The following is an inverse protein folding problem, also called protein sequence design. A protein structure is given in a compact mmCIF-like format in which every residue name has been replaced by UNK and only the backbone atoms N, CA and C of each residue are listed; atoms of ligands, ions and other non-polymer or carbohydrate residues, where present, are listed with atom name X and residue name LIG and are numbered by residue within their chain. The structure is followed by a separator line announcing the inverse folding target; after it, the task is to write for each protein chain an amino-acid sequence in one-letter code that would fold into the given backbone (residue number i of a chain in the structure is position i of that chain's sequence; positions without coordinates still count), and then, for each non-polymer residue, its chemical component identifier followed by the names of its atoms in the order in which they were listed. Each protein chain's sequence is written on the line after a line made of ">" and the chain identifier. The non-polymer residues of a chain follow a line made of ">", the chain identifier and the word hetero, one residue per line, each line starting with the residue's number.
data_IF_413213800615
#
_entry.id   IF_413213800615
#
_cell.length_a   1.000
_cell.length_b   1.000
_cell.length_c   1.000
_cell.angle_alpha   90.00
_cell.angle_beta   90.00
_cell.angle_gamma   90.00
#
_symmetry.space_group_name_H-M   'P 1'
#
loop_
_entity.id
_entity.type
_entity.pdbx_description
1 polymer ?
#
# COMPACT_ATOMS: atom_id res chain seq x y z
N UNK A 1 -42.61 6.80 -34.71
CA UNK A 1 -41.85 7.72 -33.64
C UNK A 1 -40.85 6.53 -32.68
N UNK A 2 -39.62 6.99 -33.49
CA UNK A 2 -38.42 6.14 -32.68
C UNK A 2 -38.19 7.02 -31.29
N UNK A 3 -37.93 6.10 -30.01
CA UNK A 3 -37.40 6.19 -28.89
C UNK A 3 -35.86 6.24 -28.99
N UNK A 4 -35.56 7.47 -28.76
CA UNK A 4 -34.21 7.88 -28.19
C UNK A 4 -33.61 6.13 -27.33
N UNK A 5 -32.25 6.44 -27.86
CA UNK A 5 -31.72 5.71 -27.08
C UNK A 5 -31.02 6.30 -26.03
N UNK A 6 -30.85 6.18 -24.80
CA UNK A 6 -30.37 7.20 -23.36
C UNK A 6 -29.29 6.79 -23.62
N UNK A 7 -27.97 7.64 -24.69
CA UNK A 7 -26.71 7.01 -24.23
C UNK A 7 -26.48 7.91 -23.12
N UNK A 8 -26.60 7.16 -21.48
CA UNK A 8 -25.37 7.29 -20.76
C UNK A 8 -24.03 6.91 -21.13
N UNK A 9 -23.15 7.19 -20.10
CA UNK A 9 -22.05 7.63 -20.06
C UNK A 9 -21.48 5.80 -20.10
N UNK A 10 -20.94 5.46 -21.48
CA UNK A 10 -20.63 3.94 -21.29
C UNK A 10 -19.71 3.99 -20.13
N UNK A 11 -19.29 2.36 -19.68
CA UNK A 11 -18.71 2.47 -18.49
C UNK A 11 -17.08 1.68 -19.19
N UNK A 12 -16.26 1.79 -18.21
CA UNK A 12 -14.76 2.07 -18.92
C UNK A 12 -14.26 0.96 -19.15
N UNK A 13 -13.97 0.97 -20.07
CA UNK A 13 -13.34 -0.43 -20.79
C UNK A 13 -11.90 -0.68 -19.81
N UNK A 14 -12.15 -2.42 -20.04
CA UNK A 14 -10.76 -2.86 -18.95
C UNK A 14 -9.38 -2.03 -19.67
N UNK A 15 -9.16 -1.71 -21.32
CA UNK A 15 -7.96 -0.27 -21.49
C UNK A 15 -8.08 0.79 -20.53
N UNK A 16 -8.96 1.16 -20.43
CA UNK A 16 -9.33 2.60 -19.67
C UNK A 16 -8.68 2.24 -18.45
N UNK A 17 -9.66 1.53 -17.59
CA UNK A 17 -9.24 0.54 -16.24
C UNK A 17 -8.03 0.40 -15.94
N UNK A 18 -6.86 -0.23 -17.01
CA UNK A 18 -5.80 -0.57 -16.57
C UNK A 18 -4.98 0.89 -16.70
N UNK A 19 -4.89 1.38 -17.79
CA UNK A 19 -5.02 3.05 -17.93
C UNK A 19 -4.61 3.85 -16.32
N UNK A 20 -5.80 3.83 -15.91
CA UNK A 20 -6.23 4.51 -14.72
C UNK A 20 -5.34 3.85 -14.14
N UNK A 21 -5.26 2.55 -13.15
CA UNK A 21 -4.72 2.00 -12.46
C UNK A 21 -2.90 2.28 -12.84
N UNK A 22 -2.32 2.16 -13.49
CA UNK A 22 -1.22 2.72 -13.85
C UNK A 22 -0.94 3.86 -13.58
N UNK A 23 -1.47 5.39 -13.67
CA UNK A 23 -1.59 6.23 -13.23
C UNK A 23 -1.39 6.87 -11.81
N UNK A 24 -2.35 5.91 -11.07
CA UNK A 24 -2.72 5.81 -9.34
C UNK A 24 -1.36 5.13 -8.82
N UNK A 25 -0.60 3.80 -9.52
CA UNK A 25 0.52 3.64 -9.03
C UNK A 25 1.61 4.69 -9.35
N UNK A 26 1.87 5.57 -10.31
CA UNK A 26 2.17 6.23 -11.06
C UNK A 26 2.63 7.89 -9.84
N UNK A 27 1.31 8.26 -9.34
CA UNK A 27 1.10 9.46 -8.17
C UNK A 27 1.32 8.92 -7.00
N UNK A 28 1.30 7.81 -6.42
CA UNK A 28 1.34 7.63 -4.99
C UNK A 28 2.16 6.90 -4.62
N UNK A 29 3.03 7.61 -4.62
CA UNK A 29 4.61 7.51 -3.96
C UNK A 29 5.09 7.47 -2.53
N UNK A 30 5.51 6.74 -1.32
CA UNK A 30 5.83 7.52 -0.35
C UNK A 30 7.31 8.20 -0.48
N UNK A 31 7.49 9.20 0.66
CA UNK A 31 8.27 9.83 0.96
C UNK A 31 9.32 9.04 1.73
N UNK A 32 8.61 8.19 2.73
CA UNK A 32 9.59 6.58 3.60
C UNK A 32 8.45 6.08 3.62
N UNK A 33 8.53 4.86 4.26
CA UNK A 33 7.75 3.67 4.71
C UNK A 33 8.48 2.51 5.80
N UNK A 34 7.89 2.38 6.75
CA UNK A 34 8.56 1.72 8.10
C UNK A 34 7.32 0.82 8.30
N UNK A 35 7.63 -0.30 9.45
CA UNK A 35 6.72 -1.05 9.93
C UNK A 35 5.86 -0.07 10.39
N UNK A 36 5.65 0.87 11.23
CA UNK A 36 4.74 1.83 11.83
C UNK A 36 3.46 2.28 10.27
N UNK A 37 4.18 2.65 9.60
CA UNK A 37 3.58 2.76 8.11
C UNK A 37 2.54 1.89 7.78
N UNK A 38 2.87 0.52 7.49
CA UNK A 38 2.84 -0.29 7.85
C UNK A 38 0.97 -0.40 8.41
N UNK A 39 1.12 -0.69 9.92
CA UNK A 39 0.38 -1.03 10.43
C UNK A 39 -0.99 -0.06 10.98
N UNK A 40 0.03 1.59 10.26
CA UNK A 40 -1.10 2.75 10.45
C UNK A 40 -2.14 2.30 8.98
N UNK A 41 -1.68 2.17 7.69
CA UNK A 41 -2.62 1.64 6.57
C UNK A 41 -3.05 0.66 6.70
N UNK A 42 -2.84 -0.73 7.14
CA UNK A 42 -3.37 -1.79 7.39
C UNK A 42 -4.26 -1.65 7.85
N UNK A 43 -4.62 -0.95 9.61
CA UNK A 43 -6.06 -0.76 10.26
C UNK A 43 -6.38 0.50 9.50
N UNK A 44 -6.12 1.55 8.77
CA UNK A 44 -7.17 1.98 8.10
C UNK A 44 -7.75 1.39 6.62
N UNK A 45 -7.01 0.55 6.62
CA UNK A 45 -8.04 -0.40 5.52
C UNK A 45 -9.12 -1.42 5.68
N UNK A 46 -8.72 -1.69 7.44
CA UNK A 46 -9.68 -2.74 7.99
C UNK A 46 -10.78 -1.29 8.87
N UNK A 47 -10.42 -0.08 9.05
CA UNK A 47 -11.74 0.83 9.52
C UNK A 47 -12.85 1.03 8.37
N UNK A 48 -11.80 1.33 6.92
CA UNK A 48 -12.74 1.71 5.97
C UNK A 48 -13.41 0.57 5.35
N UNK A 49 -13.06 -0.78 5.13
CA UNK A 49 -13.85 -1.95 5.26
C UNK A 49 -14.96 -1.85 5.81
N UNK A 50 -14.89 -2.11 7.09
CA UNK A 50 -15.82 -2.52 8.55
C UNK A 50 -16.73 -1.13 8.20
N UNK A 51 -16.51 -0.11 7.99
CA UNK A 51 -17.42 1.10 7.73
C UNK A 51 -18.05 1.15 6.55
N UNK A 52 -17.78 0.21 5.29
CA UNK A 52 -18.66 0.24 3.92
C UNK A 52 -19.97 -0.45 3.84
N UNK A 53 -20.95 -0.03 3.21
CA UNK A 53 -21.85 -1.07 3.44
C UNK A 53 -21.71 -2.37 2.38
N UNK A 54 -20.42 -2.71 1.90
CA UNK A 54 -20.00 -3.80 1.22
C UNK A 54 -19.63 -4.82 2.72
N UNK A 55 -19.09 -4.61 3.60
CA UNK A 55 -18.97 -5.42 4.86
C UNK A 55 -20.04 -6.16 4.75
N UNK A 56 -21.76 -5.48 5.27
CA UNK A 56 -22.92 -6.16 5.17
C UNK A 56 -23.06 -7.70 4.08
N UNK A 57 -22.54 -6.93 2.90
CA UNK A 57 -22.91 -8.00 2.07
C UNK A 57 -21.76 -9.14 1.95
N UNK A 58 -20.52 -9.14 1.74
CA UNK A 58 -19.61 -9.69 1.22
C UNK A 58 -18.96 -10.82 2.79
N UNK A 59 -19.18 -9.96 3.73
CA UNK A 59 -19.12 -10.60 5.61
C UNK A 59 -17.88 -10.68 5.97
N UNK A 60 -16.86 -10.81 5.00
CA UNK A 60 -14.97 -11.02 4.98
C UNK A 60 -14.20 -10.29 4.38
N UNK A 61 -13.06 -10.19 4.65
CA UNK A 61 -12.07 -9.73 3.96
C UNK A 61 -10.54 -10.30 4.43
N UNK A 62 -9.72 -10.52 4.12
CA UNK A 62 -8.33 -10.99 4.57
C UNK A 62 -7.39 -9.47 3.81
N UNK A 63 -6.67 -9.38 4.42
CA UNK A 63 -5.42 -7.96 4.81
C UNK A 63 -4.26 -8.56 4.96
N UNK A 64 -3.30 -8.24 4.00
CA UNK A 64 -1.85 -8.28 4.35
C UNK A 64 -0.65 -6.82 3.66
N UNK A 65 0.28 -6.89 4.46
CA UNK A 65 1.54 -5.94 4.11
C UNK A 65 2.67 -6.25 4.25
N UNK A 66 3.61 -6.39 3.42
CA UNK A 66 4.85 -7.44 3.35
C UNK A 66 5.95 -6.37 2.62
N UNK A 67 7.31 -6.92 2.77
CA UNK A 67 8.10 -6.29 2.21
C UNK A 67 8.00 -6.96 0.76
N UNK A 68 9.13 -6.53 -0.25
CA UNK A 68 8.76 -6.94 -1.09
C UNK A 68 10.11 -8.50 -1.18
N UNK A 69 10.57 -8.38 0.01
CA UNK A 69 10.86 -9.69 0.14
C UNK A 69 10.61 -11.10 0.55
N UNK A 70 9.55 -10.68 1.26
CA UNK A 70 8.15 -12.04 2.11
C UNK A 70 8.02 -11.15 3.59
N UNK A 71 8.56 -10.48 4.11
CA UNK A 71 8.89 -10.08 5.63
C UNK A 71 7.20 -9.47 5.99
N UNK A 72 5.78 -10.58 6.78
CA UNK A 72 5.25 -9.53 6.70
C UNK A 72 5.07 -8.63 7.62
N UNK A 73 4.63 -7.13 7.39
CA UNK A 73 4.73 -6.22 8.48
C UNK A 73 3.29 -5.96 9.19
N UNK A 74 1.85 -6.30 8.39
CA UNK A 74 0.71 -6.60 8.77
C UNK A 74 -0.21 -7.81 8.01
N UNK A 75 -0.61 -8.19 9.19
CA UNK A 75 -1.69 -9.50 8.88
C UNK A 75 -3.10 -9.13 9.58
N UNK A 76 -4.25 -9.14 8.52
CA UNK A 76 -5.22 -9.14 9.58
C UNK A 76 -6.31 -9.98 8.60
N UNK A 77 -7.60 -10.14 9.23
CA UNK A 77 -8.81 -10.62 8.63
C UNK A 77 -9.69 -10.18 9.48
N UNK A 78 -10.83 -9.36 8.59
CA UNK A 78 -12.38 -9.00 8.91
C UNK A 78 -13.14 -9.52 8.39
N UNK A 79 -14.27 -10.04 9.52
CA UNK A 79 -15.41 -10.92 9.27
C UNK A 79 -15.59 -11.76 10.80
N UNK A 80 -16.37 -12.55 10.35
CA UNK A 80 -16.69 -13.81 11.71
C UNK A 80 -15.57 -14.87 11.35
N UNK A 81 -14.92 -15.48 12.04
CA UNK A 81 -14.22 -16.77 12.06
C UNK A 81 -14.83 -17.79 12.15
N UNK A 82 -15.85 -17.39 12.94
CA UNK A 82 -17.19 -18.72 13.31
C UNK A 82 -18.29 -18.65 14.18
N UNK A 83 -18.99 -18.36 13.67
CA UNK A 83 -20.55 -18.19 14.04
C UNK A 83 -21.34 -19.31 14.48
N UNK A 84 -22.44 -19.81 15.17
CA UNK A 84 -23.06 -20.84 15.69
C UNK A 84 -23.74 -21.31 14.63
N UNK A 85 -23.70 -20.77 13.51
CA UNK A 85 -24.03 -21.72 12.30
C UNK A 85 -22.39 -22.93 11.45
N UNK A 86 -21.48 -22.49 12.33
CA UNK A 86 -20.52 -22.95 11.69
C UNK A 86 -19.53 -22.40 10.28
N UNK A 87 -20.28 -21.54 10.07
CA UNK A 87 -19.84 -20.75 9.02
C UNK A 87 -18.61 -19.80 9.27
N UNK A 88 -17.47 -19.39 8.89
CA UNK A 88 -16.51 -18.57 8.76
C UNK A 88 -16.37 -17.37 7.18
N UNK A 89 -16.66 -16.35 7.52
CA UNK A 89 -16.72 -14.98 6.30
C UNK A 89 -15.46 -15.01 5.19
N UNK A 90 -14.32 -16.04 5.83
CA UNK A 90 -12.82 -15.84 4.87
C UNK A 90 -12.76 -17.50 5.01
N UNK A 91 -11.89 -17.76 4.14
CA UNK A 91 -11.13 -19.43 4.19
C UNK A 91 -9.73 -19.53 3.40
N UNK A 92 -9.45 -20.84 3.54
CA UNK A 92 -8.12 -20.54 3.30
C UNK A 92 -7.93 -20.37 2.03
N UNK A 93 -8.72 -20.02 1.18
CA UNK A 93 -8.52 -20.03 -0.71
C UNK A 93 -8.58 -18.39 -0.75
N UNK A 94 -9.29 -17.64 0.31
CA UNK A 94 -9.11 -16.55 0.47
C UNK A 94 -7.56 -15.92 0.81
N UNK A 95 -7.17 -16.11 1.32
CA UNK A 95 -5.58 -16.94 1.88
C UNK A 95 -4.55 -16.50 0.71
N UNK A 96 -5.19 -18.17 -0.17
CA UNK A 96 -4.33 -17.77 -1.06
C UNK A 96 -4.64 -17.27 -2.47
N UNK A 97 -5.48 -16.78 -2.51
CA UNK A 97 -5.79 -15.97 -3.04
C UNK A 97 -4.91 -14.20 -3.40
N UNK A 98 -5.15 -14.04 -1.76
CA UNK A 98 -4.23 -12.95 -1.28
C UNK A 98 -2.70 -12.86 -1.90
N UNK A 99 -2.39 -13.90 -1.59
CA UNK A 99 -0.97 -14.68 -1.69
C UNK A 99 -0.64 -14.31 -3.01
N UNK A 100 -1.20 -14.95 -3.97
CA UNK A 100 -1.40 -14.99 -5.18
C UNK A 100 -1.52 -13.62 -5.85
N UNK A 101 -2.66 -12.61 -5.54
CA UNK A 101 -2.12 -11.44 -5.56
C UNK A 101 -0.68 -10.49 -5.51
N UNK A 102 -0.21 -10.76 -4.34
CA UNK A 102 1.17 -10.45 -3.72
C UNK A 102 2.17 -11.42 -4.93
N UNK A 103 2.21 -11.97 -4.95
CA UNK A 103 3.34 -12.72 -6.18
C UNK A 103 3.27 -11.67 -7.53
N UNK A 104 1.95 -11.56 -7.94
CA UNK A 104 1.53 -10.84 -9.04
C UNK A 104 2.72 -9.40 -9.35
N UNK A 105 1.98 -8.99 -7.88
CA UNK A 105 3.23 -7.50 -7.94
C UNK A 105 4.81 -7.53 -7.60
N UNK A 106 4.78 -8.77 -6.78
CA UNK A 106 6.30 -8.56 -7.16
C UNK A 106 7.06 -9.54 -8.24
N UNK A 107 6.25 -10.10 -9.31
CA UNK A 107 7.18 -10.33 -10.36
C UNK A 107 6.78 -9.31 -11.39
N UNK A 108 6.17 -8.37 -11.54
CA UNK A 108 5.58 -7.49 -12.39
C UNK A 108 5.90 -6.00 -11.89
N UNK A 109 5.83 -5.81 -10.44
CA UNK A 109 6.06 -4.20 -10.22
C UNK A 109 5.00 -3.66 -10.27
N UNK A 110 3.61 -4.10 -10.50
CA UNK A 110 2.83 -3.45 -11.11
C UNK A 110 1.55 -3.82 -10.23
N UNK A 111 0.37 -3.55 -10.13
CA UNK A 111 -0.99 -3.83 -9.12
C UNK A 111 -1.65 -4.94 -9.29
N UNK A 112 -2.30 -5.91 -8.44
CA UNK A 112 -2.92 -7.14 -9.06
C UNK A 112 -4.26 -6.82 -10.54
N UNK A 113 -4.23 -5.63 -10.09
CA UNK A 113 -5.75 -4.74 -10.93
C UNK A 113 -5.43 -3.89 -12.27
N UNK A 114 -3.91 -3.73 -12.61
CA UNK A 114 -3.64 -3.42 -13.40
C UNK A 114 -3.45 -4.57 -14.45
N UNK A 115 -2.55 -5.58 -14.17
CA UNK A 115 -2.34 -6.60 -14.76
C UNK A 115 -3.48 -7.20 -14.57
N UNK A 116 -4.86 -7.60 -14.27
CA UNK A 116 -6.02 -8.22 -14.70
C UNK A 116 -6.44 -7.87 -15.76
N UNK A 117 -6.63 -6.26 -15.60
CA UNK A 117 -7.38 -5.42 -16.21
C UNK A 117 -6.26 -5.27 -17.93
N UNK A 118 -5.21 -5.30 -17.65
CA UNK A 118 -4.28 -5.36 -19.30
C UNK A 118 -4.38 -6.41 -19.44
N UNK A 119 -4.45 -8.02 -18.84
CA UNK A 119 -4.88 -9.11 -19.61
C UNK A 119 -6.60 -9.46 -19.70
N UNK A 120 -7.24 -8.62 -19.28
CA UNK A 120 -8.62 -8.79 -20.37
C UNK A 120 -8.74 -7.87 -21.14
N UNK A 121 -8.34 -6.75 -21.23
CA UNK A 121 -7.87 -6.30 -22.72
C UNK A 121 -7.45 -6.88 -23.87
N UNK A 122 -6.48 -7.77 -23.64
CA UNK A 122 -5.67 -8.10 -24.53
C UNK A 122 -6.62 -9.73 -24.59
N UNK A 123 -7.32 -10.21 -23.94
CA UNK A 123 -7.93 -11.49 -24.57
C UNK A 123 -7.26 -12.42 -23.76
N UNK A 124 -6.00 -12.20 -23.10
CA UNK A 124 -4.76 -13.12 -22.83
C UNK A 124 -4.96 -13.90 -21.28
N UNK A 125 -4.70 -15.02 -20.96
CA UNK A 125 -4.63 -16.08 -19.87
C UNK A 125 -3.74 -15.82 -18.89
N UNK A 126 -3.97 -16.09 -17.75
CA UNK A 126 -2.95 -15.83 -16.87
C UNK A 126 -1.17 -17.01 -17.53
N UNK A 127 -1.41 -18.16 -17.76
CA UNK A 127 -0.82 -18.82 -19.01
C UNK A 127 -0.07 -18.33 -19.67
N UNK A 128 -0.60 -17.77 -20.39
CA UNK A 128 -0.18 -16.73 -21.65
C UNK A 128 0.61 -15.75 -21.46
N UNK A 129 0.35 -14.91 -20.27
CA UNK A 129 1.52 -14.14 -19.95
C UNK A 129 2.70 -14.79 -18.73
N UNK A 130 2.79 -15.97 -18.65
CA UNK A 130 4.23 -16.43 -17.85
C UNK A 130 3.92 -16.40 -16.16
N UNK A 131 2.65 -15.88 -16.29
CA UNK A 131 2.24 -16.05 -14.48
C UNK A 131 2.07 -17.34 -13.93
N UNK A 132 2.64 -17.75 -13.37
CA UNK A 132 2.27 -19.03 -12.55
C UNK A 132 1.74 -19.15 -11.15
N UNK A 133 0.75 -19.07 -11.27
CA UNK A 133 -0.13 -19.07 -10.07
C UNK A 133 -1.65 -19.86 -10.62
N UNK A 134 -1.68 -20.45 -9.07
CA UNK A 134 -2.97 -21.33 -9.35
C UNK A 134 -4.36 -20.57 -8.98
N UNK A 135 -4.44 -19.93 -8.74
CA UNK A 135 -5.43 -18.89 -8.39
C UNK A 135 -5.52 -17.22 -9.77
N UNK A 136 -6.77 -16.96 -9.45
CA UNK A 136 -7.25 -16.43 -9.95
C UNK A 136 -6.70 -14.96 -9.94
N UNK A 137 -5.89 -13.84 -10.66
CA UNK A 137 -5.41 -12.83 -10.65
C UNK A 137 -6.90 -11.88 -10.28
N UNK A 138 -6.81 -11.14 -9.39
CA UNK A 138 -7.89 -10.31 -8.87
C UNK A 138 -6.97 -8.78 -8.57
N UNK A 139 -7.82 -8.23 -8.77
CA UNK A 139 -7.52 -6.49 -8.16
C UNK A 139 -7.50 -6.32 -6.39
N UNK A 140 -6.81 -5.82 -5.91
CA UNK A 140 -6.47 -5.72 -4.31
C UNK A 140 -5.23 -5.91 -4.06
N UNK A 141 -3.89 -6.10 -4.53
CA UNK A 141 -2.76 -5.79 -4.44
C UNK A 141 -1.80 -4.53 -4.85
N UNK A 142 -1.31 -3.41 -4.24
CA UNK A 142 -0.98 -2.69 -4.62
C UNK A 142 0.62 -2.22 -4.28
N UNK A 143 1.66 -2.07 -5.06
CA UNK A 143 2.71 -1.75 -4.85
C UNK A 143 3.04 -0.62 -4.32
N UNK A 144 4.20 -0.43 -3.13
CA UNK A 144 4.08 0.40 -1.98
C UNK A 144 5.89 0.85 -3.09
N UNK A 145 6.08 2.25 -3.57
CA UNK A 145 7.08 2.78 -4.33
C UNK A 145 7.52 3.86 -3.18
N UNK A 146 8.45 3.71 -3.05
CA UNK A 146 9.52 5.11 -2.64
C UNK A 146 9.69 6.34 -3.76
N UNK A 147 9.30 7.62 -3.16
CA UNK A 147 9.99 8.54 -4.17
C UNK A 147 11.59 8.28 -4.73
N UNK A 148 12.26 8.17 -3.66
CA UNK A 148 13.60 7.98 -4.33
C UNK A 148 13.95 6.55 -4.54
N UNK A 149 13.38 5.97 -4.43
CA UNK A 149 13.62 4.38 -4.96
C UNK A 149 13.08 4.17 -6.13
N UNK A 150 13.58 4.28 -7.47
CA UNK A 150 12.58 3.85 -8.94
C UNK A 150 12.70 2.60 -9.67
N UNK A 151 13.88 1.57 -8.62
CA UNK A 151 14.34 0.41 -9.23
C UNK A 151 13.22 -0.66 -9.06
N UNK A 152 12.75 -0.78 -7.70
CA UNK A 152 11.68 -1.77 -6.93
C UNK A 152 10.80 -1.05 -6.15
N UNK A 153 9.63 -1.30 -6.03
CA UNK A 153 8.71 -1.55 -4.94
C UNK A 153 9.27 -2.32 -3.85
N UNK A 154 9.32 -1.46 -2.84
CA UNK A 154 9.42 -1.91 -1.16
C UNK A 154 8.61 -2.49 -0.56
N UNK A 155 7.61 -2.52 -0.58
CA UNK A 155 6.92 -3.35 0.07
C UNK A 155 5.40 -3.57 -0.72
N UNK A 156 4.41 -4.57 -0.78
CA UNK A 156 2.89 -4.54 -1.11
C UNK A 156 2.29 -4.73 0.00
N UNK A 157 0.84 -4.02 -0.58
CA UNK A 157 -0.22 -3.53 0.28
C UNK A 157 -1.42 -4.50 -0.49
N UNK A 158 -2.12 -5.28 0.11
CA UNK A 158 -3.37 -6.21 -0.18
C UNK A 158 -3.79 -6.48 0.34
N UNK A 159 -5.38 -6.74 0.04
CA UNK A 159 -6.73 -7.47 0.49
C UNK A 159 -7.45 -7.90 -0.49
N UNK A 160 -8.35 -8.89 -0.13
CA UNK A 160 -9.14 -10.15 -0.64
C UNK A 160 -10.47 -9.83 -0.12
N UNK A 161 -10.94 -9.77 -0.67
CA UNK A 161 -12.58 -10.16 -0.26
C UNK A 161 -13.32 -10.14 -1.47
N UNK A 162 -12.65 -11.26 -2.58
CA UNK A 162 -13.45 -11.90 -4.05
C UNK A 162 -13.80 -10.74 -4.66
N UNK A 163 -13.68 -9.08 -4.84
CA UNK A 163 -14.53 -8.06 -5.45
C UNK A 163 -13.02 -7.26 -5.96
N UNK A 164 -12.55 -7.95 -7.22
CA UNK A 164 -11.45 -7.30 -7.47
C UNK A 164 -11.27 -5.77 -7.73
N UNK A 165 -12.26 -4.95 -8.59
CA UNK A 165 -12.67 -3.64 -8.49
C UNK A 165 -12.80 -2.53 -6.94
N UNK A 166 -13.90 -3.46 -6.17
CA UNK A 166 -13.54 -2.81 -5.05
C UNK A 166 -12.63 -3.05 -4.16
N UNK A 167 -11.77 -3.79 -3.94
CA UNK A 167 -11.02 -4.06 -3.52
C UNK A 167 -9.26 -3.21 -3.72
N UNK A 168 -9.75 -3.17 -5.13
CA UNK A 168 -8.24 -2.32 -5.73
C UNK A 168 -8.58 -0.69 -5.41
N UNK A 169 -10.08 -0.31 -5.49
CA UNK A 169 -10.39 0.81 -5.42
C UNK A 169 -10.20 1.04 -3.45
N UNK A 170 -10.27 0.30 -2.54
CA UNK A 170 -9.89 0.16 -1.32
C UNK A 170 -8.56 0.82 -0.87
N UNK A 171 -7.39 -0.40 -1.51
CA UNK A 171 -6.39 -0.28 -1.55
C UNK A 171 -5.99 1.77 -1.91
N UNK A 172 -6.34 1.74 -3.05
CA UNK A 172 -5.65 3.00 -3.57
C UNK A 172 -6.28 4.11 -2.67
N UNK A 173 -7.47 4.02 -2.29
CA UNK A 173 -8.04 5.24 -1.65
C UNK A 173 -7.42 5.51 -0.56
N UNK A 174 -7.01 4.30 0.27
CA UNK A 174 -5.98 4.04 1.77
C UNK A 174 -4.80 4.37 1.64
N UNK A 175 -4.25 4.40 0.48
CA UNK A 175 -2.64 4.89 -0.03
C UNK A 175 -3.00 6.20 0.04
N UNK A 176 -3.54 7.11 -0.55
CA UNK A 176 -3.66 7.99 -1.17
C UNK A 176 -3.93 9.14 -0.14
N UNK A 177 -5.11 8.65 0.49
CA UNK A 177 -5.34 9.60 2.26
C UNK A 177 -4.48 9.32 2.58
N UNK A 178 -3.31 7.73 3.36
CA UNK A 178 -2.30 8.04 4.00
C UNK A 178 -1.14 9.12 3.70
N UNK A 179 -1.02 8.89 2.74
CA UNK A 179 0.16 10.01 2.12
C UNK A 179 -0.69 11.02 2.04
N UNK A 180 -1.78 11.66 2.01
CA UNK A 180 -2.51 13.12 2.29
C UNK A 180 -2.00 13.37 3.33
N UNK A 181 -2.14 12.55 4.56
CA UNK A 181 -2.00 12.65 5.95
C UNK A 181 -0.77 13.11 6.48
N UNK A 182 0.31 12.16 6.11
CA UNK A 182 1.62 12.31 6.19
C UNK A 182 2.52 13.81 6.12
N UNK A 183 1.58 14.28 5.00
CA UNK A 183 2.23 15.35 3.71
C UNK A 183 1.82 16.23 4.34
N UNK A 184 0.97 16.63 5.33
CA UNK A 184 -0.08 17.62 5.95
C UNK A 184 1.00 18.23 7.90
N UNK A 185 1.32 16.69 8.03
CA UNK A 185 2.19 16.74 9.16
C UNK A 185 3.57 16.97 9.25
N UNK A 186 4.46 17.26 7.73
CA UNK A 186 5.42 17.34 7.28
C UNK A 186 5.60 18.98 7.23
N UNK A 187 4.29 19.75 7.02
CA UNK A 187 4.06 21.31 7.29
C UNK A 187 4.15 21.64 8.42
N UNK A 188 5.15 22.52 8.94
CA UNK A 188 4.74 23.30 10.22
C UNK A 188 3.86 24.01 9.83
N UNK A 189 3.02 24.08 11.13
CA UNK A 189 1.40 24.49 11.23
C UNK A 189 1.93 26.49 11.57
N UNK A 190 1.37 26.89 10.51
CA UNK A 190 1.38 28.71 10.88
C UNK A 190 1.23 28.92 12.18
N UNK A 191 2.58 30.05 12.73
CA UNK A 191 1.67 29.87 14.24
C UNK A 191 0.52 30.56 14.27
N UNK A 192 -0.38 30.50 14.99
CA UNK A 192 -1.73 30.77 15.22
C UNK A 192 -1.44 31.94 16.31
N UNK A 193 -1.67 33.11 15.44
CA UNK A 193 -1.92 34.50 15.75
C UNK A 193 -2.93 34.26 16.86
N UNK A 194 -2.68 33.81 18.22
CA UNK A 194 -3.22 34.56 19.45
C UNK A 194 -3.48 36.10 19.54
N UNK A 195 -4.96 36.25 19.06
CA UNK A 195 -5.55 37.56 18.74
C UNK A 195 -6.12 37.88 20.44
N UNK A 196 -4.85 38.59 21.28
CA UNK A 196 -5.08 39.27 22.91
C UNK A 196 -6.60 40.05 22.43
N UNK A 197 -7.63 39.68 22.78
CA UNK A 197 -8.62 40.45 22.94
C UNK A 197 -8.94 41.46 24.05
N UNK A 198 -7.76 43.04 23.80
CA UNK A 198 -7.84 43.55 24.63
C UNK A 198 -8.86 44.62 24.68
N UNK A 199 -10.07 44.96 25.44
CA UNK A 199 -10.78 45.87 25.77
C UNK A 199 -11.36 47.20 25.02
N UNK A 200 -12.67 47.26 24.82
CA UNK A 200 -13.19 48.53 24.71
C UNK A 200 -14.22 49.36 25.97
N UNK A 201 -13.57 49.90 26.79
CA UNK A 201 -14.43 50.91 27.34
C UNK A 201 -14.30 52.36 27.16
N UNK A 202 -14.66 53.33 26.85
CA UNK A 202 -14.60 55.14 27.33
C UNK A 202 -13.83 55.39 28.23
N UNK A 203 -13.14 56.60 27.81
CA UNK A 203 -13.57 57.70 26.86
C UNK A 203 -13.97 58.90 27.90
N UNK A 204 -13.05 59.58 28.08
CA UNK A 204 -13.30 61.32 28.07
C UNK A 204 -11.84 62.07 28.64
N UNK A 205 -11.94 63.32 27.71
CA UNK A 205 -11.29 64.49 28.28
C UNK A 205 -9.79 64.56 27.22
N UNK A 206 -9.78 65.65 26.62
CA UNK A 206 -9.06 67.11 26.72
C UNK A 206 -7.39 66.85 26.68
N UNK A 207 -6.08 67.30 25.21
CA UNK A 207 -4.83 67.72 25.60
C UNK A 207 -4.74 67.70 24.37
N UNK A 208 -4.34 69.14 24.34
CA UNK A 208 -3.63 69.36 23.24
C UNK A 208 -1.94 69.24 22.88
N UNK A 209 -1.42 69.08 21.77
CA UNK A 209 -0.19 69.68 21.37
C UNK A 209 0.24 68.49 20.23
N UNK A 210 0.92 69.41 19.18
CA UNK A 210 1.64 69.31 17.74
C UNK A 210 2.59 68.26 18.10
N UNK A 211 3.17 67.72 17.34
CA UNK A 211 4.65 67.11 17.14
C UNK A 211 4.70 66.15 16.21
N UNK A 212 4.99 66.57 14.71
CA UNK A 212 5.75 66.02 13.70
C UNK A 212 7.18 65.27 14.04
N UNK A 213 7.78 63.94 13.87
CA UNK A 213 8.73 64.03 12.69
C UNK A 213 8.98 62.66 12.91
N UNK A 214 9.52 62.05 11.30
CA UNK A 214 10.22 61.20 10.95
C UNK A 214 11.62 61.12 11.48
N UNK A 215 12.43 60.49 11.49
CA UNK A 215 13.78 59.65 10.89
C UNK A 215 13.77 58.50 10.61
N UNK A 216 14.47 57.64 9.51
CA UNK A 216 15.17 56.83 9.13
C UNK A 216 16.75 56.47 9.92
N UNK A 217 17.15 55.36 10.43
CA UNK A 217 18.19 55.03 10.29
C UNK A 217 18.23 53.28 10.08
N UNK A 218 18.82 53.10 8.88
CA UNK A 218 19.90 52.91 8.77
C UNK A 218 20.87 52.30 9.13
N UNK A 219 20.99 50.87 8.37
CA UNK A 219 22.18 49.72 9.02
C UNK A 219 22.88 49.31 10.57
N UNK A 220 23.60 48.10 10.44
CA UNK A 220 24.33 47.61 10.28
C UNK A 220 24.48 46.08 10.36
N UNK A 221 25.30 45.35 9.18
CA UNK A 221 25.49 44.30 8.69
C UNK A 221 26.70 43.37 10.25
N UNK A 222 26.05 42.38 10.14
CA UNK A 222 27.07 41.47 10.68
C UNK A 222 27.30 40.23 10.18
N UNK A 223 28.28 39.72 9.73
CA UNK A 223 28.27 38.27 9.18
C UNK A 223 28.88 37.47 10.24
N UNK A 224 28.51 36.25 10.23
CA UNK A 224 28.95 35.31 11.00
C UNK A 224 28.74 33.90 10.25
N UNK A 225 29.89 33.48 9.80
CA UNK A 225 29.70 32.28 9.18
C UNK A 225 30.82 31.21 10.30
N UNK A 226 29.92 30.47 10.34
CA UNK A 226 30.74 29.15 11.04
C UNK A 226 30.68 27.44 10.05
N UNK A 227 31.62 27.48 9.49
CA UNK A 227 32.05 26.19 9.41
C UNK A 227 32.41 24.94 10.27
N UNK A 228 31.01 23.60 10.02
CA UNK A 228 31.09 22.67 10.95
C UNK A 228 31.31 21.55 9.41
N UNK A 229 32.73 21.14 9.83
CA UNK A 229 33.08 20.13 8.71
C UNK A 229 33.06 18.69 9.57
N UNK A 230 32.09 18.34 9.44
CA UNK A 230 31.52 16.74 9.86
C UNK A 230 31.98 15.13 9.32
N UNK A 231 33.22 15.32 9.71
CA UNK A 231 33.74 13.76 8.80
C UNK A 231 33.16 12.87 9.01
N UNK A 232 33.07 11.93 7.85
CA UNK A 232 32.07 10.62 7.95
C UNK A 232 32.96 8.87 7.85
N UNK A 233 32.96 8.68 8.48
CA UNK A 233 33.46 7.39 8.87
C UNK A 233 33.46 6.35 7.62
N UNK A 234 34.43 5.46 7.10
CA UNK A 234 34.27 4.62 5.95
C UNK A 234 33.33 3.25 6.01
N UNK A 235 33.15 3.04 4.83
CA UNK A 235 32.27 1.78 4.72
C UNK A 235 32.69 0.35 5.57
N UNK A 236 31.72 -0.28 6.13
CA UNK A 236 31.67 -1.55 6.67
C UNK A 236 31.09 -2.46 5.90
N UNK A 237 32.11 -3.27 4.99
CA UNK A 237 31.80 -4.47 4.45
C UNK A 237 30.90 -5.40 5.39
N UNK A 238 29.56 -6.21 4.72
CA UNK A 238 28.95 -6.85 5.33
C UNK A 238 29.34 -8.34 5.32
N UNK A 239 30.67 -9.14 5.81
CA UNK A 239 31.09 -10.27 5.87
C UNK A 239 29.33 -11.17 5.60
N UNK A 240 29.02 -12.56 5.07
CA UNK A 240 28.40 -13.66 4.28
C UNK A 240 28.34 -14.52 5.49
N UNK A 241 27.56 -14.45 6.64
CA UNK A 241 26.99 -15.13 7.30
C UNK A 241 27.23 -17.04 6.76
N UNK A 242 27.71 -18.04 7.39
CA UNK A 242 28.04 -19.24 6.93
C UNK A 242 26.76 -20.11 7.31
N UNK A 243 25.41 -19.89 7.15
CA UNK A 243 24.30 -20.88 7.10
C UNK A 243 23.57 -21.77 5.82
N UNK A 244 24.68 -21.50 4.91
CA UNK A 244 24.41 -22.83 3.84
C UNK A 244 24.73 -24.00 3.44
N UNK A 245 25.17 -24.56 4.43
CA UNK A 245 25.58 -26.02 4.77
C UNK A 245 24.99 -26.75 5.31
N UNK A 246 24.90 -28.01 4.58
CA UNK A 246 24.19 -29.33 5.35
C UNK A 246 22.82 -29.36 4.90
N UNK A 247 22.44 -30.46 3.76
CA UNK A 247 22.04 -31.38 3.67
C UNK A 247 22.51 -31.74 1.96
N UNK A 248 23.39 -33.04 1.72
CA UNK A 248 23.94 -33.46 0.88
C UNK A 248 23.34 -34.87 0.52
N UNK A 249 23.13 -35.52 -0.74
CA UNK A 249 23.26 -37.13 -0.66
C UNK A 249 22.52 -37.43 0.37
N UNK A 250 21.13 -38.26 -0.61
CA UNK A 250 20.77 -39.75 -0.73
C UNK A 250 20.83 -39.79 -1.98
N UNK A 251 22.02 -40.76 -2.08
CA UNK A 251 21.75 -41.58 -4.17
C UNK A 251 20.96 -42.84 -4.09
N UNK A 252 20.88 -42.48 -5.16
CA UNK A 252 20.45 -43.92 -5.85
C UNK A 252 21.04 -45.00 -5.42
N UNK A 253 19.99 -45.86 -4.80
CA UNK A 253 20.51 -47.68 -4.72
C UNK A 253 19.41 -48.60 -5.23
N UNK A 254 19.71 -48.95 -6.86
CA UNK A 254 18.80 -50.65 -7.21
C UNK A 254 17.48 -50.70 -6.89
N UNK A 255 17.16 -51.06 -8.36
CA UNK A 255 15.88 -51.65 -9.01
C UNK A 255 17.17 -53.55 -9.17
N UNK A 256 16.31 -54.17 -8.31
CA UNK A 256 16.71 -55.38 -8.76
C UNK A 256 16.10 -56.48 -7.47
N UNK A 257 14.44 -57.14 -8.17
CA UNK A 257 14.35 -58.24 -7.75
C UNK A 257 13.15 -58.98 -8.26
N UNK A 258 13.36 -59.33 -9.35
CA UNK A 258 11.82 -60.25 -9.87
C UNK A 258 11.10 -61.17 -8.97
N UNK A 259 9.97 -61.88 -8.66
CA UNK A 259 9.77 -62.94 -8.80
C UNK A 259 9.61 -63.96 -7.79
N UNK A 260 8.72 -63.75 -6.27
CA UNK A 260 8.46 -65.03 -5.72
C UNK A 260 6.66 -64.96 -5.71
N UNK A 261 6.48 -66.24 -6.42
CA UNK A 261 5.10 -66.93 -6.73
C UNK A 261 5.00 -67.64 -4.81
N UNK A 262 2.93 -67.08 -4.91
CA UNK A 262 2.25 -68.46 -4.37
C UNK A 262 2.78 -68.90 -2.85
N UNK A 263 1.97 -68.46 -1.97
CA UNK A 263 1.35 -69.59 -0.81
C UNK A 263 1.50 -68.96 0.48
N UNK A 264 0.10 -68.50 0.92
CA UNK A 264 -0.46 -68.83 2.25
C UNK A 264 -2.15 -69.17 1.73
N UNK A 265 -2.10 -70.53 1.40
CA UNK A 265 -3.52 -70.84 2.08
C UNK A 265 -3.84 -70.96 3.51
N UNK A 266 -4.70 -70.58 4.03
CA UNK A 266 -5.57 -71.41 4.78
C UNK A 266 -6.80 -70.58 4.58
#
# INVERSE_FOLDING_TARGET
>A
MFNGFNTGPMPPSEAELATQALNEEALYRFPSFDAESAVMLGLSLRKRFRSSSRHVKVRGMVISIQTIAGHTLFSCTVGNLGGPDGGGDVSLDSWACLEGMIAVVRRTGHSSYYVEKGMNAMGKTQKQLGIQTDYRISGGAFPIWLENAPCCPIAVVACYSGSSQEDHHLVVTAVRDYLKKIGRESVPAPPSTTMTSMGTSMGTSMGTSMGTSIPTIMSMQQTGHSHAQSQRPPSTEWVRDPASRGIHDYRDDRDEHTQFESNYRD
#
